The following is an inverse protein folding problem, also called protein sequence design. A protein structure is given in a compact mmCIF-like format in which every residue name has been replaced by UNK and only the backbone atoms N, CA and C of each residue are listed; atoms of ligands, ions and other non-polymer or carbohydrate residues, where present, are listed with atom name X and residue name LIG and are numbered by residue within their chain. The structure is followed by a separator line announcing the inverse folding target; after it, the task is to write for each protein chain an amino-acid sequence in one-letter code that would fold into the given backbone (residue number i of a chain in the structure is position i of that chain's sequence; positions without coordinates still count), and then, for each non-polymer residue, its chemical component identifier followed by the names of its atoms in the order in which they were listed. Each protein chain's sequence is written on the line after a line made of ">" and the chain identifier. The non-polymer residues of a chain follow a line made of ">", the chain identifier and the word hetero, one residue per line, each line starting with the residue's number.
data_IF_096842344375
#
_entry.id   IF_096842344375
#
_cell.length_a   1.000
_cell.length_b   1.000
_cell.length_c   1.000
_cell.angle_alpha   90.00
_cell.angle_beta   90.00
_cell.angle_gamma   90.00
#
_symmetry.space_group_name_H-M   'P 1'
#
loop_
_entity.id
_entity.type
_entity.pdbx_description
1 polymer ?
#
# COMPACT_ATOMS: atom_id res chain seq x y z
N UNK A 1 -54.60 26.41 16.34
CA UNK A 1 -53.70 27.79 15.55
C UNK A 1 -52.11 26.06 15.87
N UNK A 2 -52.11 25.93 16.64
CA UNK A 2 -51.07 24.99 17.13
C UNK A 2 -50.61 23.49 15.68
N UNK A 3 -51.98 23.00 15.75
CA UNK A 3 -51.89 21.83 15.09
C UNK A 3 -51.75 21.79 13.58
N UNK A 4 -51.81 23.48 13.17
CA UNK A 4 -51.59 23.57 11.30
C UNK A 4 -49.92 24.24 11.54
N UNK A 5 -49.54 24.91 12.47
CA UNK A 5 -47.93 24.94 12.81
C UNK A 5 -46.77 24.07 12.82
N UNK A 6 -47.30 22.86 13.33
CA UNK A 6 -46.88 21.44 12.95
C UNK A 6 -46.80 20.57 12.49
N UNK A 7 -47.68 20.37 11.32
CA UNK A 7 -48.17 20.13 10.15
C UNK A 7 -46.89 20.45 9.24
N UNK A 8 -47.49 21.85 8.82
CA UNK A 8 -46.34 22.73 7.93
C UNK A 8 -44.94 22.49 8.55
N UNK A 9 -44.40 22.91 10.04
CA UNK A 9 -42.70 22.12 10.47
C UNK A 9 -42.26 20.51 9.92
N UNK A 10 -43.64 19.99 10.09
CA UNK A 10 -43.07 18.23 9.84
C UNK A 10 -43.13 17.93 8.66
N UNK A 11 -43.51 18.83 7.45
CA UNK A 11 -44.03 18.32 5.74
C UNK A 11 -42.81 19.53 5.49
N UNK A 12 -42.57 20.60 5.95
CA UNK A 12 -40.87 21.12 5.75
C UNK A 12 -39.47 20.53 6.12
N UNK A 13 -39.45 19.79 7.16
CA UNK A 13 -38.46 18.63 7.68
C UNK A 13 -38.54 17.23 6.68
N UNK A 14 -39.72 17.23 5.78
CA UNK A 14 -39.48 15.97 4.86
C UNK A 14 -39.26 16.51 3.50
N UNK A 15 -39.44 17.17 3.63
CA UNK A 15 -39.22 18.12 2.29
C UNK A 15 -37.49 17.94 2.23
N UNK A 16 -36.97 18.84 2.85
CA UNK A 16 -35.42 18.79 3.04
C UNK A 16 -34.64 17.61 2.91
N UNK A 17 -35.14 16.28 3.35
CA UNK A 17 -34.54 15.34 3.30
C UNK A 17 -34.09 14.23 1.83
N UNK A 18 -35.00 14.85 0.76
CA UNK A 18 -35.33 14.53 -0.68
C UNK A 18 -34.09 14.50 -1.37
N UNK A 19 -33.63 15.63 -0.64
CA UNK A 19 -32.63 16.55 -1.79
C UNK A 19 -30.80 16.29 -2.21
N UNK A 20 -30.93 15.21 -1.04
CA UNK A 20 -29.60 14.29 -1.86
C UNK A 20 -29.62 13.80 -3.02
N UNK A 21 -28.28 14.62 -4.34
CA UNK A 21 -28.50 14.82 -6.14
C UNK A 21 -27.20 13.79 -5.77
N UNK A 22 -27.03 12.11 -6.07
CA UNK A 22 -25.94 11.42 -5.86
C UNK A 22 -26.85 10.23 -6.97
N UNK A 23 -25.56 9.34 -7.96
CA UNK A 23 -26.21 7.94 -7.98
C UNK A 23 -26.38 7.52 -7.35
N UNK A 24 -27.03 6.63 -7.10
CA UNK A 24 -27.32 5.54 -6.22
C UNK A 24 -25.79 4.55 -5.93
N UNK A 25 -25.29 4.37 -4.89
CA UNK A 25 -24.24 3.39 -4.61
C UNK A 25 -24.36 2.02 -4.79
N UNK A 26 -23.94 1.53 -6.10
CA UNK A 26 -24.02 0.51 -6.57
C UNK A 26 -22.81 -0.14 -5.93
N UNK A 27 -22.93 -1.63 -5.04
CA UNK A 27 -21.61 -2.45 -4.62
C UNK A 27 -21.11 -3.17 -5.83
N UNK A 28 -19.96 -3.69 -6.44
CA UNK A 28 -20.08 -4.40 -7.60
C UNK A 28 -20.93 -5.45 -6.64
N UNK A 29 -21.56 -6.37 -7.85
CA UNK A 29 -21.88 -7.30 -7.75
C UNK A 29 -21.01 -8.48 -7.67
N UNK A 30 -20.68 -9.36 -6.54
CA UNK A 30 -19.84 -10.52 -6.38
C UNK A 30 -19.98 -11.67 -7.12
N UNK A 31 -18.96 -12.05 -8.00
CA UNK A 31 -19.24 -13.05 -8.75
C UNK A 31 -20.02 -14.24 -9.06
N UNK A 32 -21.06 -14.62 -9.54
CA UNK A 32 -21.90 -15.70 -8.79
C UNK A 32 -21.60 -16.35 -8.08
N UNK A 33 -21.82 -17.24 -7.30
CA UNK A 33 -21.50 -18.42 -6.47
C UNK A 33 -20.90 -19.58 -7.07
N UNK A 34 -21.72 -20.01 -8.93
CA UNK A 34 -21.19 -20.56 -9.28
C UNK A 34 -20.10 -21.09 -9.95
N UNK A 35 -19.35 -19.31 -9.95
CA UNK A 35 -18.35 -19.40 -10.62
C UNK A 35 -16.95 -19.30 -9.65
N UNK A 36 -17.29 -18.82 -8.52
CA UNK A 36 -16.47 -18.92 -7.18
C UNK A 36 -16.30 -20.09 -6.10
N UNK A 37 -17.55 -20.69 -6.18
CA UNK A 37 -17.24 -21.56 -5.02
C UNK A 37 -17.22 -23.52 -6.01
N UNK A 38 -15.83 -23.80 -5.21
CA UNK A 38 -15.67 -25.20 -5.70
C UNK A 38 -13.82 -25.13 -5.30
N UNK A 39 -13.68 -26.44 -5.23
CA UNK A 39 -11.88 -26.21 -5.51
C UNK A 39 -11.58 -25.84 -6.94
N UNK A 40 -10.28 -25.10 -6.88
CA UNK A 40 -9.46 -24.82 -7.79
C UNK A 40 -9.08 -25.60 -9.11
N UNK A 41 -9.50 -25.62 -9.97
CA UNK A 41 -9.67 -26.45 -11.41
C UNK A 41 -7.71 -27.45 -11.18
N UNK A 42 -6.72 -26.58 -10.68
CA UNK A 42 -5.84 -27.03 -10.33
C UNK A 42 -5.17 -27.57 -8.95
N UNK A 43 -6.38 -27.78 -8.48
CA UNK A 43 -6.02 -27.72 -7.35
C UNK A 43 -5.60 -29.16 -6.85
N UNK A 44 -4.83 -30.11 -6.35
CA UNK A 44 -4.70 -31.83 -6.02
C UNK A 44 -5.52 -31.85 -4.68
N UNK A 45 -6.66 -32.75 -4.50
CA UNK A 45 -7.53 -32.54 -2.97
C UNK A 45 -6.40 -32.95 -1.97
N UNK A 46 -5.21 -33.86 -2.19
CA UNK A 46 -4.23 -34.13 -1.19
C UNK A 46 -3.70 -33.52 -0.26
N UNK A 47 -3.17 -31.93 -1.44
CA UNK A 47 -2.26 -31.03 -1.35
C UNK A 47 -2.94 -29.66 -0.87
N UNK A 48 -4.36 -29.66 -0.63
CA UNK A 48 -4.87 -28.45 -0.41
C UNK A 48 -5.55 -28.80 0.17
N UNK A 49 -6.26 -27.96 1.29
CA UNK A 49 -7.96 -27.90 2.32
C UNK A 49 -8.59 -26.82 1.81
N UNK A 50 -9.91 -26.99 1.90
CA UNK A 50 -10.40 -25.82 1.52
C UNK A 50 -10.73 -24.91 3.19
N UNK A 51 -9.71 -25.07 3.78
CA UNK A 51 -9.93 -24.01 5.19
C UNK A 51 -9.45 -22.92 4.81
N UNK A 52 -9.86 -21.86 5.05
CA UNK A 52 -9.49 -20.28 5.25
C UNK A 52 -7.47 -20.19 5.17
N UNK A 53 -6.88 -19.68 4.43
CA UNK A 53 -5.84 -19.43 4.80
C UNK A 53 -5.56 -18.31 5.91
N UNK A 54 -4.57 -18.73 6.99
CA UNK A 54 -4.08 -18.04 8.06
C UNK A 54 -3.74 -16.49 8.07
N UNK A 55 -3.38 -15.43 8.37
CA UNK A 55 -3.08 -14.29 7.98
C UNK A 55 -1.40 -14.23 8.37
N UNK A 56 -0.71 -14.92 8.99
CA UNK A 56 0.31 -15.48 9.11
C UNK A 56 0.84 -16.97 8.42
N UNK A 57 0.24 -16.90 7.43
CA UNK A 57 0.43 -18.10 6.57
C UNK A 57 2.06 -18.66 6.44
N UNK A 58 3.19 -17.60 6.61
CA UNK A 58 4.67 -17.67 6.36
C UNK A 58 4.65 -19.11 7.92
N UNK A 59 4.24 -18.69 8.57
CA UNK A 59 4.25 -19.98 9.71
C UNK A 59 3.91 -21.57 9.61
N UNK A 60 3.06 -21.73 8.38
CA UNK A 60 3.12 -22.51 7.76
C UNK A 60 4.52 -23.59 7.56
N UNK A 61 5.53 -22.77 7.25
CA UNK A 61 6.82 -23.80 7.28
C UNK A 61 7.62 -23.79 8.71
N UNK A 62 6.97 -23.73 9.52
CA UNK A 62 7.80 -24.11 10.94
C UNK A 62 9.21 -23.67 11.22
N UNK A 63 9.52 -22.52 10.71
CA UNK A 63 10.79 -22.07 11.11
C UNK A 63 10.77 -20.66 11.68
N UNK A 64 11.41 -20.72 12.81
CA UNK A 64 11.34 -19.46 13.74
C UNK A 64 12.71 -18.83 13.17
N UNK A 65 13.52 -18.83 12.25
CA UNK A 65 14.07 -17.84 11.54
C UNK A 65 13.05 -17.08 10.88
N UNK A 66 12.68 -17.87 9.61
CA UNK A 66 11.89 -17.16 8.86
C UNK A 66 10.59 -15.83 9.75
N UNK A 67 10.09 -16.68 11.07
CA UNK A 67 9.17 -15.39 11.81
C UNK A 67 9.74 -14.51 12.31
N UNK A 68 11.10 -14.49 13.25
CA UNK A 68 11.98 -13.27 13.19
C UNK A 68 12.24 -12.49 11.91
N UNK A 69 12.45 -13.31 10.31
CA UNK A 69 12.89 -12.22 9.24
C UNK A 69 11.66 -11.17 9.06
N UNK A 70 10.91 -12.30 8.97
CA UNK A 70 8.80 -11.50 8.84
C UNK A 70 8.88 -10.11 9.65
N UNK A 71 8.74 -10.77 11.13
CA UNK A 71 8.61 -9.75 12.04
C UNK A 71 9.53 -8.17 12.15
N UNK A 72 11.05 -8.62 11.68
CA UNK A 72 11.88 -7.52 10.86
C UNK A 72 10.97 -6.46 10.12
N UNK A 73 10.88 -7.47 9.23
CA UNK A 73 10.37 -6.51 7.90
C UNK A 73 9.45 -5.90 7.89
N UNK A 74 8.15 -6.35 8.86
CA UNK A 74 6.92 -5.54 8.87
C UNK A 74 7.13 -4.48 9.93
N UNK A 75 8.35 -4.45 10.73
CA UNK A 75 8.71 -3.48 11.41
C UNK A 75 9.48 -2.40 11.18
N UNK A 76 10.41 -2.71 9.72
CA UNK A 76 11.21 -1.74 10.06
C UNK A 76 11.30 -1.47 8.29
N UNK A 77 10.56 -2.19 7.07
CA UNK A 77 10.25 -1.86 5.62
C UNK A 77 9.86 -0.99 5.58
N UNK A 78 10.53 -0.11 4.09
CA UNK A 78 10.51 1.35 3.67
C UNK A 78 9.27 1.42 3.10
N UNK A 79 8.98 0.47 2.48
CA UNK A 79 7.70 0.49 1.32
C UNK A 79 6.30 0.49 2.39
N UNK A 80 6.75 -0.72 3.70
CA UNK A 80 5.68 -0.12 4.53
C UNK A 80 5.11 1.34 5.28
N UNK A 81 6.53 1.64 5.41
CA UNK A 81 6.71 2.84 6.18
C UNK A 81 5.78 4.08 5.29
N UNK A 82 6.17 4.06 3.74
CA UNK A 82 5.74 5.12 2.48
C UNK A 82 4.44 4.51 2.85
N UNK A 83 3.61 3.51 2.77
CA UNK A 83 2.19 3.21 3.02
C UNK A 83 1.20 3.51 3.61
N UNK A 84 1.91 3.58 5.32
CA UNK A 84 1.48 4.32 6.20
C UNK A 84 1.30 5.32 6.06
N UNK A 85 2.59 6.31 5.24
CA UNK A 85 2.52 7.99 5.09
C UNK A 85 1.44 8.63 4.59
N UNK A 86 0.91 7.73 3.06
CA UNK A 86 0.23 7.91 2.17
C UNK A 86 -1.01 7.92 3.25
N UNK A 87 -1.28 6.50 3.72
CA UNK A 87 -2.97 6.64 4.95
C UNK A 87 -3.14 7.57 5.48
N UNK A 88 -1.52 8.32 6.53
CA UNK A 88 -2.24 9.20 7.12
C UNK A 88 -2.69 10.75 6.39
N UNK A 89 -1.82 10.83 5.39
CA UNK A 89 -2.34 11.55 4.24
C UNK A 89 -3.85 11.88 3.66
N UNK A 90 -3.90 10.52 3.59
CA UNK A 90 -5.58 10.57 2.79
C UNK A 90 -6.47 10.23 4.76
N UNK A 91 -6.24 9.98 5.49
CA UNK A 91 -6.70 10.37 7.11
C UNK A 91 -6.39 12.17 7.19
N UNK A 92 -5.28 12.54 6.52
CA UNK A 92 -5.78 14.66 6.72
C UNK A 92 -6.48 15.26 5.72
N UNK A 93 -6.45 14.63 4.65
CA UNK A 93 -7.54 14.86 3.31
C UNK A 93 -8.89 14.57 4.02
N UNK A 94 -9.22 14.09 4.84
CA UNK A 94 -10.68 13.40 5.49
C UNK A 94 -11.25 14.92 6.80
N UNK A 95 -9.68 14.43 7.60
CA UNK A 95 -10.23 15.92 8.70
C UNK A 95 -10.38 17.40 7.86
N UNK A 96 -9.44 17.25 6.14
CA UNK A 96 -10.18 18.53 6.14
C UNK A 96 -11.41 18.76 5.22
N UNK A 97 -11.91 17.73 4.67
CA UNK A 97 -13.19 17.43 4.37
C UNK A 97 -14.28 17.31 4.94
N UNK A 98 -13.62 17.00 5.93
CA UNK A 98 -14.89 17.24 7.82
C UNK A 98 -14.94 18.99 8.03
N UNK A 99 -13.84 19.18 8.10
CA UNK A 99 -14.12 21.34 8.45
C UNK A 99 -14.80 21.71 7.71
N UNK A 100 -15.02 21.37 6.38
CA UNK A 100 -15.99 22.00 5.43
C UNK A 100 -17.29 21.70 5.88
N UNK A 101 -17.53 21.18 7.11
CA UNK A 101 -19.35 21.24 7.21
C UNK A 101 -19.42 21.98 8.99
N UNK A 102 -17.76 22.90 8.65
CA UNK A 102 -18.06 24.18 10.13
C UNK A 102 -18.36 25.55 9.67
N UNK A 103 -18.51 26.18 9.87
CA UNK A 103 -17.86 27.22 8.96
C UNK A 103 -16.76 27.87 9.41
N UNK A 104 -16.56 28.35 8.57
CA UNK A 104 -14.56 29.24 8.73
C UNK A 104 -14.99 30.03 9.08
N UNK A 105 -13.97 30.40 9.73
CA UNK A 105 -13.64 32.03 10.22
C UNK A 105 -12.24 32.66 9.91
N UNK A 106 -12.42 33.83 9.54
CA UNK A 106 -11.56 34.42 8.71
C UNK A 106 -11.16 35.42 9.44
N UNK A 107 -9.78 36.01 9.35
CA UNK A 107 -9.18 37.03 10.51
C UNK A 107 -8.59 37.80 9.58
N UNK A 108 -8.59 39.33 9.09
CA UNK A 108 -7.97 39.99 7.80
C UNK A 108 -7.39 41.26 9.38
N UNK A 109 -6.38 41.57 8.92
CA UNK A 109 -5.19 42.75 9.44
C UNK A 109 -5.23 43.52 8.63
N UNK A 110 -5.00 44.34 8.06
CA UNK A 110 -4.44 45.41 6.63
C UNK A 110 -3.79 46.82 7.11
N UNK A 111 -2.83 47.32 7.25
CA UNK A 111 -2.19 48.36 6.81
C UNK A 111 -1.65 48.98 5.77
N UNK A 112 -2.41 50.15 5.36
CA UNK A 112 -1.87 50.59 4.06
C UNK A 112 -1.23 51.94 4.24
N UNK A 113 0.01 52.77 3.73
CA UNK A 113 0.00 53.98 3.28
C UNK A 113 -0.32 54.50 2.14
N UNK A 114 -0.94 55.17 1.74
CA UNK A 114 -1.41 55.45 0.47
C UNK A 114 -0.99 57.41 0.04
N UNK A 115 -0.48 57.65 -0.75
CA UNK A 115 -0.05 59.12 -1.59
C UNK A 115 -1.02 58.78 -3.15
N UNK A 116 -2.30 59.71 -2.56
CA UNK A 116 -3.03 60.51 -3.93
C UNK A 116 -2.42 61.28 -4.76
N UNK A 117 -2.79 61.00 -6.14
CA UNK A 117 -1.76 62.05 -6.87
C UNK A 117 -2.95 62.89 -6.67
N UNK A 118 -1.84 64.22 -7.46
CA UNK A 118 -2.21 65.80 -7.45
C UNK A 118 -3.96 66.37 -8.18
N UNK A 119 -3.81 65.64 -9.32
CA UNK A 119 -5.12 65.78 -9.94
C UNK A 119 -6.59 64.95 -9.46
N UNK A 120 -6.14 63.92 -8.36
CA UNK A 120 -7.34 63.47 -8.04
C UNK A 120 -7.89 64.05 -6.44
N UNK A 121 -7.13 64.88 -6.05
CA UNK A 121 -7.14 65.63 -4.60
C UNK A 121 -7.76 67.12 -4.41
N UNK A 122 -8.72 67.45 -3.94
CA UNK A 122 -9.06 68.50 -3.47
C UNK A 122 -8.43 69.39 -3.43
N UNK A 123 -8.71 70.91 -3.67
CA UNK A 123 -8.18 71.85 -2.69
C UNK A 123 -7.82 71.65 -1.42
N UNK A 124 -6.50 71.87 -0.59
CA UNK A 124 -6.62 72.13 0.70
C UNK A 124 -6.97 70.54 1.19
N UNK A 125 -6.47 69.44 0.87
CA UNK A 125 -7.06 68.45 1.28
C UNK A 125 -5.42 67.40 1.33
N UNK A 126 -5.01 66.82 2.59
CA UNK A 126 -3.94 66.36 2.42
C UNK A 126 -3.58 64.55 1.83
N UNK A 127 -2.71 65.21 1.17
CA UNK A 127 -2.42 63.71 -0.18
C UNK A 127 -1.74 62.53 0.51
N UNK A 128 -1.68 62.56 1.65
CA UNK A 128 -1.32 61.11 2.49
C UNK A 128 -1.98 60.55 3.41
N UNK A 129 -2.33 59.50 3.60
CA UNK A 129 -3.25 58.63 4.44
C UNK A 129 -2.68 57.38 4.59
N UNK A 130 -2.80 56.93 5.96
CA UNK A 130 -2.45 55.69 6.47
C UNK A 130 -3.89 55.23 7.16
N UNK A 131 -4.40 54.27 6.82
CA UNK A 131 -5.12 53.28 6.72
C UNK A 131 -5.38 51.89 7.37
N UNK A 132 -5.73 51.90 8.73
CA UNK A 132 -5.64 50.49 9.51
C UNK A 132 -6.71 50.31 9.07
N UNK A 133 -7.17 48.20 9.05
CA UNK A 133 -8.14 47.55 8.93
C UNK A 133 -8.17 46.74 9.63
N UNK A 134 -9.58 46.20 10.53
CA UNK A 134 -9.15 44.78 11.50
C UNK A 134 -10.47 44.35 10.94
N UNK A 135 -10.46 43.44 10.84
CA UNK A 135 -11.66 42.16 10.43
C UNK A 135 -11.90 41.11 10.51
N UNK A 136 -12.86 40.53 11.01
CA UNK A 136 -13.36 39.06 11.56
C UNK A 136 -14.39 38.93 10.63
N UNK A 137 -14.54 37.72 9.41
CA UNK A 137 -15.74 37.23 8.79
C UNK A 137 -16.00 35.96 9.12
N UNK A 138 -17.20 35.38 9.43
CA UNK A 138 -17.52 33.73 8.97
C UNK A 138 -18.54 33.38 7.75
N UNK A 139 -18.36 32.25 7.47
CA UNK A 139 -19.11 31.80 6.32
C UNK A 139 -19.23 30.40 6.20
N UNK A 140 -20.51 29.87 6.26
CA UNK A 140 -20.84 28.38 6.49
C UNK A 140 -21.84 27.90 5.34
N UNK A 141 -21.35 27.36 4.61
CA UNK A 141 -21.91 26.60 3.18
C UNK A 141 -23.14 25.40 3.86
N UNK A 142 -24.37 25.88 3.67
CA UNK A 142 -25.25 24.81 4.30
C UNK A 142 -25.69 24.09 2.75
N UNK A 143 -25.71 22.70 3.04
CA UNK A 143 -25.09 21.80 2.36
C UNK A 143 -26.87 21.00 2.51
N UNK A 144 -27.72 21.61 1.23
CA UNK A 144 -28.61 21.39 0.93
C UNK A 144 -28.94 19.91 -0.36
N UNK A 145 -27.93 20.08 -0.97
CA UNK A 145 -27.74 18.99 -2.14
C UNK A 145 -26.81 17.97 -2.10
N UNK A 146 -25.96 17.41 -1.05
CA UNK A 146 -25.15 16.85 -0.72
C UNK A 146 -23.72 17.13 -1.39
N UNK A 147 -23.06 18.16 -1.56
CA UNK A 147 -21.61 18.27 -2.18
C UNK A 147 -21.00 18.36 -0.83
N UNK A 148 -20.96 19.00 0.04
CA UNK A 148 -19.98 18.73 1.32
C UNK A 148 -20.30 17.25 2.17
N UNK A 149 -21.39 16.38 2.56
CA UNK A 149 -21.28 15.20 2.58
C UNK A 149 -20.85 14.42 1.35
N UNK A 150 -20.78 14.36 -0.10
CA UNK A 150 -20.47 13.82 -0.94
C UNK A 150 -19.12 13.70 -0.69
N UNK A 151 -18.19 14.79 -0.63
CA UNK A 151 -16.68 15.14 -0.69
C UNK A 151 -16.48 14.34 0.67
N UNK A 152 -17.24 14.37 1.61
CA UNK A 152 -16.66 13.72 3.06
C UNK A 152 -16.98 12.22 2.84
N UNK A 153 -17.92 11.82 2.10
CA UNK A 153 -17.75 10.14 1.51
C UNK A 153 -16.58 9.76 0.69
N UNK A 154 -16.66 10.80 -0.30
CA UNK A 154 -15.52 10.69 -1.48
C UNK A 154 -14.38 10.36 -0.35
N UNK A 155 -13.74 11.13 0.64
CA UNK A 155 -12.19 11.30 1.09
C UNK A 155 -12.50 10.16 2.30
N UNK A 156 -13.34 9.58 2.83
CA UNK A 156 -13.66 8.50 3.70
C UNK A 156 -13.08 7.13 2.76
N UNK A 157 -14.07 7.20 1.77
CA UNK A 157 -13.87 5.80 0.65
C UNK A 157 -12.12 5.83 0.13
N UNK A 158 -11.66 6.88 0.14
CA UNK A 158 -10.35 7.39 -0.69
C UNK A 158 -9.21 6.88 1.16
N UNK A 159 -9.50 7.05 2.13
CA UNK A 159 -8.94 6.59 2.86
C UNK A 159 -8.91 5.21 3.24
N UNK A 160 -10.53 4.54 3.08
CA UNK A 160 -10.01 2.68 3.00
C UNK A 160 -9.53 2.46 2.06
N UNK A 161 -9.24 3.04 0.62
CA UNK A 161 -8.80 2.38 -0.17
C UNK A 161 -7.24 2.46 0.11
N UNK A 162 -6.51 3.70 0.78
CA UNK A 162 -5.63 3.78 0.95
C UNK A 162 -4.69 2.67 2.18
N UNK A 163 -6.07 2.33 2.71
CA UNK A 163 -5.83 1.03 4.34
C UNK A 163 -5.64 -0.15 3.16
N UNK A 164 -6.29 -0.20 2.54
CA UNK A 164 -6.38 -1.70 1.53
C UNK A 164 -4.95 -1.60 0.79
N UNK A 165 -4.90 -0.46 0.38
CA UNK A 165 -3.09 -0.51 -0.63
C UNK A 165 -2.01 -0.92 0.57
N UNK A 166 -2.17 -0.37 2.13
CA UNK A 166 -0.87 -0.70 3.08
C UNK A 166 -1.20 -2.26 3.08
N UNK A 167 -2.38 -2.60 3.24
CA UNK A 167 -2.55 -4.21 3.23
C UNK A 167 -1.75 -4.92 2.22
N UNK A 168 -2.12 -4.69 1.03
CA UNK A 168 -1.86 -5.26 0.39
C UNK A 168 0.15 -5.28 0.25
N UNK A 169 0.66 -4.32 0.34
CA UNK A 169 2.20 -3.39 0.39
C UNK A 169 2.78 -4.95 1.75
N UNK A 170 2.20 -4.86 2.61
CA UNK A 170 2.40 -6.08 4.37
C UNK A 170 2.26 -7.04 3.55
N UNK A 171 1.21 -7.57 2.30
CA UNK A 171 1.49 -9.20 1.81
C UNK A 171 2.14 -9.49 0.95
N UNK A 172 2.66 -7.91 -0.01
CA UNK A 172 4.07 -8.46 -0.47
C UNK A 172 5.33 -8.58 0.09
N UNK A 173 5.66 -7.47 1.19
CA UNK A 173 6.66 -7.41 1.67
C UNK A 173 6.75 -8.68 2.61
N UNK A 174 5.94 -9.88 2.90
CA UNK A 174 6.00 -10.75 3.61
C UNK A 174 6.43 -11.85 2.90
N UNK A 175 5.58 -11.88 1.58
CA UNK A 175 6.22 -12.71 0.46
C UNK A 175 7.28 -13.05 -0.32
N UNK A 176 7.96 -11.26 -0.81
CA UNK A 176 9.25 -11.19 -0.82
C UNK A 176 10.22 -11.86 0.44
N UNK A 177 9.84 -11.15 1.67
CA UNK A 177 10.77 -11.64 2.51
C UNK A 177 11.21 -13.46 2.90
N UNK A 178 9.98 -14.51 2.56
CA UNK A 178 9.79 -15.76 2.53
C UNK A 178 10.85 -16.17 1.02
N UNK A 179 9.93 -15.86 0.05
CA UNK A 179 10.53 -16.00 -1.37
C UNK A 179 12.30 -15.62 -1.06
N UNK A 180 12.76 -14.22 -0.48
CA UNK A 180 14.21 -14.21 -0.76
C UNK A 180 15.38 -15.15 0.04
N UNK A 181 14.30 -15.26 1.65
CA UNK A 181 14.94 -16.43 2.27
C UNK A 181 15.24 -17.91 1.37
N UNK A 182 13.88 -18.57 1.32
CA UNK A 182 14.11 -19.76 0.39
C UNK A 182 14.94 -19.38 -0.83
N UNK A 183 15.18 -18.70 -1.20
CA UNK A 183 16.24 -18.95 -2.27
C UNK A 183 17.46 -18.86 -1.42
N UNK A 184 17.70 -17.55 -0.92
CA UNK A 184 19.36 -18.10 -0.10
C UNK A 184 19.31 -19.68 0.64
N UNK A 185 18.65 -20.31 1.14
CA UNK A 185 18.45 -21.98 1.34
C UNK A 185 18.55 -22.56 0.19
N UNK A 186 17.78 -22.43 -0.79
CA UNK A 186 18.00 -23.67 -2.02
C UNK A 186 19.32 -23.04 -2.90
N UNK A 187 19.52 -22.06 -2.68
CA UNK A 187 20.91 -21.74 -3.10
C UNK A 187 21.94 -22.40 -2.75
N UNK A 188 22.20 -22.16 -1.14
CA UNK A 188 23.20 -22.69 -0.14
C UNK A 188 22.76 -24.51 -0.42
N UNK A 189 22.07 -25.29 -0.42
CA UNK A 189 21.60 -26.82 -0.87
C UNK A 189 22.47 -26.74 -1.88
N UNK A 190 22.25 -25.86 -3.47
CA UNK A 190 22.70 -26.00 -4.40
C UNK A 190 24.19 -26.50 -4.27
N UNK A 191 24.83 -25.51 -3.53
CA UNK A 191 26.31 -25.54 -3.67
C UNK A 191 27.09 -26.48 -2.68
N UNK A 192 26.63 -26.75 -1.71
CA UNK A 192 26.72 -28.08 -1.02
C UNK A 192 26.40 -29.62 -1.96
N UNK A 193 25.57 -29.38 -3.08
CA UNK A 193 25.70 -31.05 -4.38
C UNK A 193 26.27 -29.86 -5.28
N UNK A 194 26.79 -29.12 -6.06
CA UNK A 194 27.51 -28.83 -6.67
C UNK A 194 29.45 -29.35 -6.18
N UNK A 195 29.23 -28.82 -4.66
CA UNK A 195 30.93 -29.22 -4.08
C UNK A 195 31.17 -31.03 -4.21
N UNK A 196 30.01 -31.50 -3.37
CA UNK A 196 30.04 -32.93 -3.39
C UNK A 196 30.21 -33.56 -5.09
N UNK A 197 29.75 -33.08 -6.43
CA UNK A 197 29.81 -33.42 -7.38
C UNK A 197 31.44 -33.37 -7.97
N UNK A 198 31.90 -31.87 -7.59
CA UNK A 198 33.22 -31.19 -7.85
C UNK A 198 34.48 -32.70 -7.17
N UNK A 199 34.03 -32.79 -5.59
CA UNK A 199 34.32 -33.76 -5.16
C UNK A 199 35.03 -35.14 -5.50
N UNK A 200 33.61 -35.64 -5.88
CA UNK A 200 33.49 -37.18 -6.34
C UNK A 200 34.66 -37.13 -7.57
N UNK A 201 34.36 -36.17 -8.60
CA UNK A 201 35.00 -35.74 -10.06
C UNK A 201 36.89 -36.00 -10.05
N UNK A 202 37.17 -34.72 -8.48
CA UNK A 202 38.52 -34.90 -8.25
C UNK A 202 38.95 -36.53 -7.67
N UNK A 203 38.30 -36.75 -7.20
CA UNK A 203 38.41 -38.18 -6.99
C UNK A 203 38.84 -39.01 -8.16
N UNK A 204 37.63 -39.29 -8.96
CA UNK A 204 37.67 -39.47 -10.21
C UNK A 204 38.88 -39.77 -11.19
N UNK A 205 39.37 -38.21 -11.36
CA UNK A 205 40.18 -37.65 -11.98
C UNK A 205 41.92 -38.22 -11.13
N UNK A 206 42.30 -38.14 -9.74
CA UNK A 206 43.17 -38.54 -9.05
C UNK A 206 42.84 -40.44 -10.17
N UNK A 207 41.97 -40.85 -9.66
CA UNK A 207 42.06 -42.20 -10.17
C UNK A 207 42.57 -42.79 -11.67
N UNK A 208 42.15 -41.93 -12.28
CA UNK A 208 42.26 -41.96 -14.46
C UNK A 208 43.78 -41.65 -14.08
N UNK A 209 44.29 -40.26 -13.47
CA UNK A 209 45.63 -40.18 -14.00
C UNK A 209 46.54 -41.33 -13.31
N UNK A 210 46.31 -41.81 -11.96
CA UNK A 210 47.28 -43.26 -11.59
C UNK A 210 47.20 -44.06 -13.29
N UNK A 211 45.90 -44.76 -13.46
CA UNK A 211 45.73 -45.38 -14.18
C UNK A 211 46.79 -45.27 -15.69
N UNK A 212 46.77 -43.67 -16.29
CA UNK A 212 47.48 -43.31 -17.27
C UNK A 212 48.96 -43.29 -16.98
N UNK A 213 49.12 -42.81 -15.74
CA UNK A 213 50.45 -43.07 -15.41
C UNK A 213 51.69 -44.76 -15.48
N UNK A 214 50.49 -45.43 -15.40
CA UNK A 214 50.84 -47.08 -15.32
C UNK A 214 50.53 -47.75 -16.99
N UNK A 215 50.07 -47.03 -17.74
CA UNK A 215 49.74 -47.22 -19.21
C UNK A 215 48.45 -48.04 -19.00
N UNK A 216 47.13 -47.78 -18.43
CA UNK A 216 46.03 -48.57 -18.32
C UNK A 216 45.29 -47.54 -18.98
N UNK A 217 45.12 -46.12 -19.11
CA UNK A 217 44.40 -45.73 -19.97
C UNK A 217 45.06 -43.90 -20.79
N UNK A 218 44.42 -43.76 -21.21
CA UNK A 218 44.77 -42.76 -22.47
C UNK A 218 44.85 -40.71 -22.03
N UNK A 219 45.88 -40.41 -22.42
CA UNK A 219 45.75 -38.78 -22.13
C UNK A 219 44.23 -38.30 -22.07
N UNK A 220 43.79 -38.46 -23.41
CA UNK A 220 42.12 -37.98 -23.72
C UNK A 220 41.59 -38.22 -22.63
N UNK A 221 41.56 -39.43 -22.05
CA UNK A 221 40.42 -40.15 -20.29
C UNK A 221 41.00 -38.76 -19.53
N UNK A 222 42.31 -38.82 -19.49
CA UNK A 222 42.52 -37.57 -18.30
C UNK A 222 41.93 -35.97 -18.51
N UNK A 223 41.97 -35.86 -19.80
CA UNK A 223 41.63 -34.51 -19.81
C UNK A 223 40.46 -34.17 -20.00
N UNK A 224 39.18 -35.60 -20.05
CA UNK A 224 37.91 -35.31 -20.34
C UNK A 224 37.44 -35.09 -18.76
N UNK A 225 37.71 -36.00 -18.13
CA UNK A 225 37.63 -35.78 -16.62
C UNK A 225 38.24 -34.52 -16.25
N UNK A 226 39.18 -34.28 -16.36
CA UNK A 226 39.21 -32.72 -15.93
C UNK A 226 38.73 -31.77 -16.57
N UNK A 227 38.12 -31.56 -17.85
CA UNK A 227 37.26 -30.95 -18.37
C UNK A 227 36.30 -30.84 -17.58
N UNK A 228 35.59 -31.85 -17.84
CA UNK A 228 34.42 -32.01 -16.74
C UNK A 228 33.86 -31.60 -15.33
N UNK A 229 35.35 -31.55 -14.33
CA UNK A 229 35.14 -31.48 -13.53
C UNK A 229 35.86 -29.75 -13.43
N UNK A 230 35.96 -29.32 -14.10
CA UNK A 230 36.45 -27.61 -14.45
C UNK A 230 35.23 -26.94 -14.63
N UNK A 231 34.45 -27.55 -15.89
CA UNK A 231 33.04 -27.01 -16.20
C UNK A 231 32.05 -27.16 -14.70
N UNK A 232 32.17 -27.96 -13.67
CA UNK A 232 31.26 -27.90 -12.73
C UNK A 232 31.52 -26.92 -11.88
N UNK A 233 33.06 -27.28 -11.61
CA UNK A 233 33.61 -26.09 -10.07
C UNK A 233 33.25 -24.81 -10.96
N UNK A 234 32.75 -24.27 -12.13
CA UNK A 234 32.62 -22.74 -12.50
C UNK A 234 31.35 -22.06 -12.68
N UNK A 235 30.48 -23.40 -12.11
CA UNK A 235 28.78 -23.13 -11.59
C UNK A 235 28.69 -22.60 -10.15
N UNK A 236 29.57 -23.05 -9.27
CA UNK A 236 30.06 -22.82 -8.14
C UNK A 236 29.80 -21.19 -7.90
N UNK A 237 30.54 -20.01 -8.49
CA UNK A 237 30.48 -19.31 -8.27
C UNK A 237 29.52 -18.33 -8.64
N UNK A 238 28.82 -18.60 -9.59
CA UNK A 238 27.25 -18.52 -9.82
C UNK A 238 26.39 -18.54 -8.99
N UNK A 239 25.69 -19.69 -8.80
CA UNK A 239 25.13 -19.78 -7.33
C UNK A 239 25.08 -19.45 -6.17
N UNK A 240 26.70 -18.94 -5.37
CA UNK A 240 27.34 -18.16 -4.52
C UNK A 240 26.94 -16.68 -4.72
N UNK A 241 26.75 -16.26 -5.25
CA UNK A 241 26.41 -14.75 -6.27
C UNK A 241 24.96 -15.21 -5.93
N UNK A 242 24.23 -15.80 -6.39
CA UNK A 242 22.56 -15.71 -6.36
C UNK A 242 22.38 -15.93 -5.40
N UNK A 243 22.89 -17.11 -3.93
CA UNK A 243 22.89 -16.88 -2.50
C UNK A 243 22.84 -15.57 -1.78
N UNK A 244 24.07 -14.98 -2.48
CA UNK A 244 24.57 -13.37 -2.36
C UNK A 244 23.29 -12.69 -2.28
N UNK A 245 22.70 -12.55 -3.09
CA UNK A 245 22.03 -11.36 -3.67
C UNK A 245 20.35 -12.04 -2.89
N UNK A 246 20.07 -13.05 -2.24
CA UNK A 246 18.94 -13.33 -1.90
C UNK A 246 19.01 -12.83 -0.60
N UNK A 247 20.21 -12.71 0.54
CA UNK A 247 20.56 -12.34 1.65
C UNK A 247 20.86 -10.75 1.54
N UNK A 248 21.46 -10.35 0.55
CA UNK A 248 20.98 -8.65 0.22
C UNK A 248 19.82 -7.69 -0.21
N UNK A 249 18.67 -9.01 -0.43
CA UNK A 249 17.80 -8.85 -0.67
C UNK A 249 16.70 -8.62 0.81
N UNK A 250 17.23 -10.19 1.62
CA UNK A 250 16.54 -9.57 3.16
C UNK A 250 16.98 -8.95 3.80
N UNK A 251 18.69 -8.05 4.05
CA UNK A 251 19.07 -7.00 4.56
C UNK A 251 18.07 -5.74 4.01
N UNK A 252 17.37 -5.89 2.89
CA UNK A 252 17.01 -4.49 2.56
C UNK A 252 15.63 -4.55 2.43
N UNK A 253 14.81 -5.97 2.89
CA UNK A 253 13.60 -5.79 3.05
C UNK A 253 13.37 -5.77 4.58
N UNK A 254 14.63 -5.93 5.45
CA UNK A 254 14.26 -6.18 7.04
C UNK A 254 14.77 -4.83 7.29
N UNK A 255 15.09 -3.71 6.60
CA UNK A 255 15.56 -2.33 6.68
C UNK A 255 17.29 -2.18 7.51
N UNK A 256 17.90 -3.39 7.18
CA UNK A 256 19.12 -3.81 7.49
C UNK A 256 20.38 -3.43 6.49
N UNK A 257 21.67 -3.14 6.82
CA UNK A 257 22.78 -3.03 6.03
C UNK A 257 22.91 -4.41 5.93
N UNK A 258 23.47 -5.57 4.82
CA UNK A 258 23.98 -6.81 4.69
C UNK A 258 25.08 -7.39 5.65
N UNK A 259 25.94 -6.08 6.27
CA UNK A 259 26.67 -6.44 7.35
C UNK A 259 25.84 -7.03 8.85
N UNK A 260 24.39 -6.14 9.02
CA UNK A 260 23.85 -6.08 9.85
C UNK A 260 23.46 -7.72 9.87
N UNK A 261 22.48 -8.00 8.91
CA UNK A 261 21.67 -9.48 8.88
C UNK A 261 22.46 -10.09 9.79
N UNK A 262 21.59 -10.92 10.98
CA UNK A 262 21.99 -12.05 11.25
C UNK A 262 22.49 -13.45 10.61
N UNK A 263 24.16 -13.91 11.15
CA UNK A 263 24.27 -15.06 10.46
C UNK A 263 23.18 -16.01 10.19
N UNK A 264 23.01 -16.60 11.25
CA UNK A 264 21.68 -17.35 11.11
C UNK A 264 20.75 -17.63 9.79
N UNK A 265 20.19 -16.23 10.07
CA UNK A 265 19.47 -16.17 8.20
C UNK A 265 20.20 -16.73 6.83
N UNK A 266 21.36 -17.18 6.94
CA UNK A 266 22.25 -17.85 5.88
C UNK A 266 22.30 -19.16 6.77
N UNK A 267 22.25 -19.64 7.79
CA UNK A 267 23.15 -21.06 7.76
C UNK A 267 22.23 -22.08 7.21
N UNK A 268 20.89 -21.63 6.79
CA UNK A 268 20.12 -22.77 6.19
C UNK A 268 20.64 -23.44 5.06
N UNK A 269 20.63 -24.33 4.64
CA UNK A 269 20.97 -25.19 3.47
C UNK A 269 19.54 -26.48 3.14
N UNK A 270 18.93 -26.71 3.58
CA UNK A 270 17.83 -27.23 3.45
C UNK A 270 16.46 -26.27 2.23
N UNK A 271 15.77 -26.40 1.68
CA UNK A 271 14.54 -25.84 0.84
C UNK A 271 13.45 -25.87 2.33
N UNK A 272 13.04 -24.20 1.87
CA UNK A 272 11.39 -24.31 3.19
C UNK A 272 10.42 -25.53 2.14
N UNK A 273 9.82 -26.31 3.12
CA UNK A 273 9.16 -27.33 2.59
C UNK A 273 7.48 -26.92 4.02
N UNK A 274 6.16 -27.08 3.21
CA UNK A 274 5.23 -27.24 3.99
C UNK A 274 4.66 -28.47 3.92
N UNK A 275 4.66 -29.61 5.09
CA UNK A 275 4.47 -30.64 5.67
C UNK A 275 3.21 -30.84 5.60
N UNK A 276 2.24 -29.86 5.80
CA UNK A 276 0.84 -29.76 5.64
C UNK A 276 0.05 -29.73 4.71
N UNK A 277 -1.01 -29.78 4.24
CA UNK A 277 -1.98 -29.26 3.08
C UNK A 277 -2.24 -28.39 3.36
N UNK A 278 -2.41 -27.35 2.66
CA UNK A 278 -2.42 -26.06 1.92
C UNK A 278 -3.94 -25.33 2.18
N UNK A 279 -4.40 -24.62 3.27
CA UNK A 279 -5.34 -23.97 3.25
C UNK A 279 -5.57 -22.71 2.48
N UNK A 280 -6.50 -23.59 1.58
CA UNK A 280 -6.20 -22.09 0.31
C UNK A 280 -7.90 -21.57 0.24
N UNK A 281 -8.51 -21.95 1.03
CA UNK A 281 -10.07 -21.36 1.27
C UNK A 281 -10.66 -21.87 -0.27
N UNK A 282 -11.85 -20.98 -0.30
CA UNK A 282 -12.77 -20.98 -1.90
C UNK A 282 -12.09 -19.12 -2.75
N UNK A 283 -12.92 -19.45 -3.71
CA UNK A 283 -12.66 -18.31 -4.60
C UNK A 283 -12.96 -16.89 -4.52
N UNK A 284 -14.65 -17.61 -3.69
CA UNK A 284 -15.29 -16.07 -2.77
C UNK A 284 -14.13 -15.36 -1.92
N UNK A 285 -13.86 -16.43 -0.83
CA UNK A 285 -13.22 -15.81 0.23
C UNK A 285 -11.76 -15.33 -0.08
N UNK A 286 -11.40 -15.83 -1.34
CA UNK A 286 -9.75 -15.19 -1.36
C UNK A 286 -10.40 -14.03 -2.57
N UNK A 287 -11.13 -13.90 -3.29
CA UNK A 287 -11.53 -12.06 -3.40
C UNK A 287 -12.10 -11.39 -2.61
N UNK A 288 -12.74 -11.64 -1.48
CA UNK A 288 -13.02 -11.27 -0.09
C UNK A 288 -11.85 -10.69 0.12
N UNK A 289 -11.11 -11.33 0.21
CA UNK A 289 -9.26 -10.64 1.28
C UNK A 289 -8.84 -10.29 0.53
N UNK A 290 -8.66 -10.19 -0.66
CA UNK A 290 -7.55 -9.81 -1.50
C UNK A 290 -7.53 -8.11 -1.68
N UNK A 291 -6.26 -7.39 -0.81
CA UNK A 291 -6.73 -6.08 -0.48
C UNK A 291 -6.53 -5.17 -1.93
N UNK A 292 -6.02 -5.77 -3.34
CA UNK A 292 -5.92 -4.79 -4.00
C UNK A 292 -7.33 -4.49 -4.82
N UNK A 293 -8.40 -5.51 -4.54
CA UNK A 293 -10.08 -5.77 -5.04
C UNK A 293 -10.59 -5.07 -4.16
N UNK A 294 -10.31 -4.92 -3.01
CA UNK A 294 -11.15 -3.80 -1.87
C UNK A 294 -10.38 -2.45 -1.85
N UNK A 295 -9.39 -2.39 -2.29
CA UNK A 295 -8.98 -0.92 -2.79
C UNK A 295 -9.46 -0.57 -4.06
N UNK A 296 -9.44 -1.29 -5.23
CA UNK A 296 -10.35 -1.01 -6.38
C UNK A 296 -11.81 -0.54 -5.95
N UNK A 297 -11.97 -1.37 -4.82
CA UNK A 297 -13.96 -0.96 -4.51
C UNK A 297 -13.85 0.50 -4.19
N UNK A 298 -13.27 0.28 -3.23
CA UNK A 298 -13.16 1.67 -2.06
C UNK A 298 -12.97 3.26 -3.22
N UNK A 299 -11.83 3.10 -4.53
CA UNK A 299 -12.02 3.96 -5.15
C UNK A 299 -13.13 4.05 -6.19
N UNK A 300 -13.54 2.61 -6.73
CA UNK A 300 -14.81 2.86 -7.17
C UNK A 300 -16.36 4.09 -6.22
N UNK A 301 -15.88 3.55 -5.26
CA UNK A 301 -17.08 4.39 -4.30
C UNK A 301 -16.44 5.83 -3.92
N UNK A 302 -15.24 6.46 -4.16
CA UNK A 302 -14.96 7.64 -4.23
C UNK A 302 -15.52 8.29 -5.11
N UNK A 303 -15.56 7.70 -6.27
CA UNK A 303 -15.45 7.96 -7.66
C UNK A 303 -16.70 8.81 -7.85
N UNK A 304 -17.31 6.96 -7.75
CA UNK A 304 -19.40 7.49 -7.37
C UNK A 304 -19.74 8.48 -6.45
N UNK A 305 -19.15 9.21 -5.16
CA UNK A 305 -19.38 10.10 -4.39
C UNK A 305 -18.97 11.15 -5.07
N UNK A 306 -18.35 11.20 -6.03
CA UNK A 306 -17.71 12.48 -6.64
C UNK A 306 -18.17 12.79 -7.71
N UNK A 307 -19.28 11.94 -8.54
CA UNK A 307 -20.06 12.02 -9.10
C UNK A 307 -21.46 12.54 -8.52
N UNK A 308 -21.66 12.57 -7.60
CA UNK A 308 -22.84 13.43 -6.95
C UNK A 308 -22.61 14.87 -6.22
N UNK A 309 -20.93 15.12 -6.32
CA UNK A 309 -20.73 15.93 -5.66
C UNK A 309 -21.19 17.08 -7.52
N UNK A 310 -20.11 16.27 -8.37
CA UNK A 310 -20.46 16.88 -9.53
C UNK A 310 -21.86 17.65 -10.23
N UNK A 311 -22.95 16.53 -9.45
CA UNK A 311 -24.12 16.71 -9.81
C UNK A 311 -24.91 18.03 -8.99
N UNK A 312 -24.10 17.71 -7.49
CA UNK A 312 -24.77 19.31 -6.41
C UNK A 312 -23.91 20.21 -6.97
N UNK A 313 -22.74 20.66 -7.89
CA UNK A 313 -22.59 21.66 -8.43
C UNK A 313 -23.08 22.49 -9.33
N UNK A 314 -24.38 21.94 -9.58
CA UNK A 314 -25.11 22.24 -11.10
C UNK A 314 -26.48 22.77 -10.18
N UNK A 315 -26.26 22.74 -9.05
CA UNK A 315 -27.46 23.30 -7.97
C UNK A 315 -27.10 25.05 -7.47
N UNK A 316 -27.95 25.30 -7.10
CA UNK A 316 -27.20 26.74 -6.49
C UNK A 316 -26.41 26.44 -5.08
N UNK A 317 -25.70 27.58 -4.56
CA UNK A 317 -24.75 27.12 -3.57
C UNK A 317 -25.37 28.18 -2.31
N UNK A 318 -25.84 27.87 -1.46
CA UNK A 318 -26.49 28.55 -0.41
C UNK A 318 -25.99 28.24 0.75
N UNK A 319 -24.79 29.73 0.92
CA UNK A 319 -23.83 30.35 1.62
C UNK A 319 -24.37 31.62 2.74
N UNK A 320 -24.18 31.10 4.34
CA UNK A 320 -24.35 31.66 5.23
C UNK A 320 -23.07 32.95 5.69
N UNK A 321 -23.35 34.14 5.94
CA UNK A 321 -21.66 34.82 6.14
C UNK A 321 -22.52 36.04 6.78
N UNK A 322 -21.30 36.32 7.51
CA UNK A 322 -21.30 37.58 8.44
C UNK A 322 -19.90 38.44 8.84
N UNK A 323 -20.19 39.61 8.96
CA UNK A 323 -18.52 40.04 9.25
C UNK A 323 -18.32 41.03 10.12
N UNK A 324 -17.71 41.35 10.85
CA UNK A 324 -17.39 42.50 11.62
C UNK A 324 -16.28 42.65 11.65
N UNK A 325 -15.84 44.34 11.78
CA UNK A 325 -14.85 44.93 11.32
C UNK A 325 -14.60 46.46 11.82
N UNK A 326 -13.28 46.79 11.78
CA UNK A 326 -12.85 48.21 12.18
C UNK A 326 -11.99 48.86 11.62
N UNK A 327 -12.10 50.31 11.22
CA UNK A 327 -11.28 50.45 10.03
C UNK A 327 -11.09 52.18 10.59
N UNK A 328 -9.79 52.81 10.84
CA UNK A 328 -9.01 54.14 11.03
C UNK A 328 -8.15 54.68 9.96
N UNK A 329 -8.60 55.83 9.78
CA UNK A 329 -7.61 56.56 8.91
C UNK A 329 -7.10 58.06 9.25
N UNK A 330 -6.04 58.33 8.69
CA UNK A 330 -5.69 59.77 9.42
C UNK A 330 -5.03 60.19 8.12
#
# INVERSE_FOLDING_TARGET
>A
MAYRTFILSAVSALALSGCAVGPDRVSPSPPSPSATSGPFLSAQTDIVTANPLPQDWWRLYEDPVLDGLVADALGANTDIRQAVARMDRARAALRGARSDRLPTVGLTASAAYSRTPEFETPPGADRTGTGISLGADVSYEVDLFGRVSGQISASRNDLAAAQADADAVRVMVVADTTLAYANAASAAARIDVARSIVALLDDSLRLTRRRHEVGMADGLAVARIQSLRDQRAATIPEIEAQRSAALFALATLTGRTPAELPAISGERSIPLEIAAPLPVGDGTQLLARRPDVRAAEQRLLADTDRIGVARADLYPRITLGGSVGSSASS
#
